data_IF_858008590412
#
_entry.id   IF_858008590412
#
_cell.length_a   1.000
_cell.length_b   1.000
_cell.length_c   1.000
_cell.angle_alpha   90.00
_cell.angle_beta   90.00
_cell.angle_gamma   90.00
#
_symmetry.space_group_name_H-M   'P 1'
#
loop_
_entity.id
_entity.type
_entity.pdbx_description
1 polymer ?
#
# COMPACT_ATOMS: atom_id res chain seq x y z
N UNK A 1 52.03 -5.21 -10.72
CA UNK A 1 50.54 -5.80 -10.60
C UNK A 1 49.35 -4.06 -11.25
N UNK A 2 49.07 -4.08 -12.19
CA UNK A 2 48.81 -2.98 -12.62
C UNK A 2 46.99 -3.48 -12.41
N UNK A 3 46.68 -2.67 -10.93
CA UNK A 3 45.02 -2.38 -10.94
C UNK A 3 44.26 -1.83 -12.02
N UNK A 4 43.94 -2.92 -12.83
CA UNK A 4 42.98 -2.35 -13.72
C UNK A 4 41.72 -1.17 -13.27
N UNK A 5 41.25 -0.17 -14.30
CA UNK A 5 40.52 1.17 -13.76
C UNK A 5 39.22 -0.02 -13.25
N UNK A 6 39.08 -1.36 -13.72
CA UNK A 6 37.62 -1.80 -13.33
C UNK A 6 37.35 -2.27 -12.26
N UNK A 7 37.96 -1.42 -11.26
CA UNK A 7 37.83 -2.29 -9.43
C UNK A 7 37.43 -0.99 -8.74
N UNK A 8 37.20 0.32 -9.63
CA UNK A 8 36.50 1.52 -8.77
C UNK A 8 34.64 0.90 -8.39
N UNK A 9 34.68 0.08 -7.90
CA UNK A 9 32.92 0.10 -7.05
C UNK A 9 32.24 1.35 -7.24
N UNK A 10 31.06 1.23 -8.08
CA UNK A 10 30.29 2.18 -7.57
C UNK A 10 29.18 2.30 -6.82
N UNK A 11 29.78 2.47 -6.05
CA UNK A 11 28.69 2.77 -4.14
C UNK A 11 27.31 3.23 -4.41
N UNK A 12 27.10 4.41 -5.85
CA UNK A 12 25.72 4.77 -5.84
C UNK A 12 25.51 4.40 -6.42
N UNK A 13 25.63 3.72 -7.62
CA UNK A 13 24.74 2.15 -8.42
C UNK A 13 24.25 1.26 -7.32
N UNK A 14 25.41 0.79 -6.39
CA UNK A 14 25.05 -0.26 -5.90
C UNK A 14 24.32 0.03 -4.32
N UNK A 15 24.05 1.12 -4.09
CA UNK A 15 22.85 2.16 -2.97
C UNK A 15 21.64 1.98 -3.51
N UNK A 16 21.50 2.50 -4.79
CA UNK A 16 20.26 2.33 -5.45
C UNK A 16 19.56 0.93 -6.06
N UNK A 17 20.71 0.19 -6.35
CA UNK A 17 20.03 -1.41 -6.32
C UNK A 17 19.65 -2.16 -4.79
N UNK A 18 20.56 -1.47 -3.63
CA UNK A 18 19.52 -1.95 -2.70
C UNK A 18 18.61 -2.00 -1.99
N UNK A 19 18.33 -0.43 -2.50
CA UNK A 19 17.36 0.06 -1.89
C UNK A 19 16.14 -0.08 -3.09
N UNK A 20 16.13 -0.07 -4.20
CA UNK A 20 15.64 -1.08 -5.08
C UNK A 20 15.23 -2.52 -4.56
N UNK A 21 15.60 -3.26 -4.04
CA UNK A 21 15.65 -5.04 -3.85
C UNK A 21 14.77 -4.88 -2.07
N UNK A 22 15.39 -3.84 -1.53
CA UNK A 22 14.35 -4.17 -0.47
C UNK A 22 13.46 -3.59 -0.11
N UNK A 23 12.94 -2.13 -0.88
CA UNK A 23 11.89 -2.05 -1.31
C UNK A 23 11.00 -3.36 -1.91
N UNK A 24 11.67 -4.07 -3.15
CA UNK A 24 10.57 -5.19 -3.11
C UNK A 24 10.22 -6.01 -2.65
N UNK A 25 11.38 -6.58 -1.30
CA UNK A 25 10.85 -7.50 -0.62
C UNK A 25 10.08 -7.01 0.24
N UNK A 26 9.75 -5.68 0.92
CA UNK A 26 8.65 -5.41 1.63
C UNK A 26 7.63 -4.98 1.02
N UNK A 27 7.29 -5.09 -0.15
CA UNK A 27 6.10 -5.53 -1.03
C UNK A 27 5.77 -7.04 -1.13
N UNK A 28 6.94 -7.90 -1.59
CA UNK A 28 6.66 -8.91 -1.83
C UNK A 28 5.78 -9.87 -0.36
N UNK A 29 6.74 -9.22 1.19
CA UNK A 29 5.98 -9.40 2.32
C UNK A 29 4.52 -8.93 2.57
N UNK A 30 4.30 -7.90 2.52
CA UNK A 30 3.10 -7.18 2.23
C UNK A 30 1.91 -8.15 1.62
N UNK A 31 2.20 -8.41 0.20
CA UNK A 31 1.32 -9.33 -0.82
C UNK A 31 1.06 -10.31 -0.14
N UNK A 32 2.30 -11.18 0.39
CA UNK A 32 2.38 -12.29 1.24
C UNK A 32 1.40 -12.65 2.34
N UNK A 33 1.68 -11.40 3.12
CA UNK A 33 0.96 -11.02 4.22
C UNK A 33 -0.54 -11.36 4.26
N UNK A 34 -1.15 -10.36 3.54
CA UNK A 34 -2.39 -10.34 2.42
C UNK A 34 -2.81 -11.49 1.90
N UNK A 35 -2.22 -12.06 1.17
CA UNK A 35 -2.59 -13.67 0.62
C UNK A 35 -3.04 -14.51 1.63
N UNK A 36 -2.36 -14.52 2.84
CA UNK A 36 -2.25 -15.56 3.98
C UNK A 36 -3.43 -15.31 4.88
N UNK A 37 -3.53 -13.68 4.91
CA UNK A 37 -5.20 -13.45 5.43
C UNK A 37 -5.93 -13.45 4.57
N UNK A 38 -6.19 -13.36 3.32
CA UNK A 38 -7.62 -13.56 2.60
C UNK A 38 -7.47 -15.10 2.21
N UNK A 39 -6.48 -15.70 2.56
CA UNK A 39 -7.01 -17.51 2.71
C UNK A 39 -7.74 -17.82 4.05
N UNK A 40 -7.16 -17.02 5.23
CA UNK A 40 -7.09 -17.48 6.17
C UNK A 40 -8.93 -16.72 6.76
N UNK A 41 -9.37 -16.11 6.09
CA UNK A 41 -10.47 -15.35 5.86
C UNK A 41 -11.61 -15.93 5.30
N UNK A 42 -11.15 -17.08 4.21
CA UNK A 42 -12.05 -17.98 3.58
C UNK A 42 -12.55 -17.06 2.79
N UNK A 43 -12.50 -16.51 2.09
CA UNK A 43 -12.79 -15.64 0.78
C UNK A 43 -13.65 -16.56 -0.16
N UNK A 44 -14.93 -16.18 -0.72
CA UNK A 44 -15.53 -16.83 -1.64
C UNK A 44 -15.13 -17.24 -2.90
N UNK A 45 -14.63 -16.21 -3.81
CA UNK A 45 -13.79 -15.82 -4.90
C UNK A 45 -12.79 -15.44 -5.20
N UNK A 46 -11.99 -15.62 -6.15
CA UNK A 46 -10.67 -15.61 -6.66
C UNK A 46 -10.87 -13.85 -6.52
N UNK A 47 -11.86 -13.30 -7.37
CA UNK A 47 -11.71 -11.93 -7.83
C UNK A 47 -11.60 -10.96 -6.27
N UNK A 48 -12.23 -11.56 -5.51
CA UNK A 48 -12.01 -10.66 -4.33
C UNK A 48 -10.66 -11.02 -3.61
N UNK A 49 -10.02 -12.45 -3.43
CA UNK A 49 -8.76 -12.36 -3.21
C UNK A 49 -7.61 -11.94 -3.57
N UNK A 50 -7.63 -11.48 -5.30
CA UNK A 50 -7.27 -10.57 -6.15
C UNK A 50 -7.59 -9.25 -5.53
N UNK A 51 -8.39 -8.76 -5.50
CA UNK A 51 -8.74 -7.41 -5.34
C UNK A 51 -8.17 -7.41 -3.54
N UNK A 52 -8.13 -7.74 -2.90
CA UNK A 52 -7.84 -7.50 -1.57
C UNK A 52 -6.17 -7.63 -1.85
N UNK A 53 -5.84 -8.40 -2.49
CA UNK A 53 -4.28 -8.45 -2.63
C UNK A 53 -3.62 -7.48 -3.10
N UNK A 54 -4.58 -6.76 -4.14
CA UNK A 54 -3.79 -5.46 -4.99
C UNK A 54 -3.77 -4.31 -4.31
N UNK A 55 -4.72 -4.34 -3.29
CA UNK A 55 -5.10 -3.22 -2.68
C UNK A 55 -4.42 -3.51 -1.25
N UNK A 56 -3.49 -4.35 -0.85
CA UNK A 56 -2.68 -4.25 0.42
C UNK A 56 -1.70 -3.61 1.02
N UNK A 57 -1.82 -2.34 -0.31
CA UNK A 57 -0.61 -1.40 0.22
C UNK A 57 -1.42 0.03 0.47
N UNK A 58 -2.67 -0.26 0.65
CA UNK A 58 -3.51 0.76 0.94
C UNK A 58 -3.48 0.78 2.80
N UNK A 59 -3.79 2.16 3.48
CA UNK A 59 -3.63 1.97 4.69
C UNK A 59 -5.04 2.07 4.85
N UNK A 60 -5.29 1.33 6.49
CA UNK A 60 -6.77 1.51 6.84
C UNK A 60 -6.92 3.32 7.38
N UNK A 61 -8.57 3.40 6.65
CA UNK A 61 -9.24 5.11 6.62
C UNK A 61 -9.28 5.20 8.64
N UNK A 62 -8.18 6.19 8.81
CA UNK A 62 -8.05 6.63 9.99
C UNK A 62 -9.72 7.81 10.40
N UNK A 63 -9.81 7.60 11.60
CA UNK A 63 -10.79 8.30 12.52
C UNK A 63 -11.27 9.57 11.63
N UNK A 64 -9.84 10.36 11.36
CA UNK A 64 -9.97 12.33 10.81
C UNK A 64 -10.19 11.55 9.82
N UNK A 65 -10.03 10.97 8.40
CA UNK A 65 -10.21 10.71 7.24
C UNK A 65 -12.08 10.34 7.26
N UNK A 66 -12.73 9.60 8.32
CA UNK A 66 -14.32 9.98 8.38
C UNK A 66 -14.71 10.84 8.89
N UNK A 67 -14.47 11.96 9.21
CA UNK A 67 -14.42 13.29 9.80
C UNK A 67 -14.88 14.35 8.57
N UNK A 68 -15.35 14.15 7.67
CA UNK A 68 -15.44 15.17 6.34
C UNK A 68 -15.35 16.19 7.37
N UNK A 69 -14.72 17.31 6.89
CA UNK A 69 -14.97 19.06 7.26
C UNK A 69 -17.22 18.90 7.35
N UNK A 70 -17.15 19.95 8.75
CA UNK A 70 -18.49 20.17 8.37
C UNK A 70 -19.70 20.43 6.98
N UNK A 71 -20.13 19.56 7.31
CA UNK A 71 -20.61 19.12 5.75
C UNK A 71 -22.34 20.46 5.50
N UNK A 72 -21.31 21.10 4.77
CA UNK A 72 -21.82 22.81 4.76
C UNK A 72 -23.40 22.28 3.97
N UNK A 73 -23.77 21.10 3.69
CA UNK A 73 -24.62 21.00 2.84
C UNK A 73 -25.62 19.90 3.46
N UNK A 74 -26.62 20.12 3.47
CA UNK A 74 -28.21 19.16 4.30
C UNK A 74 -27.63 18.02 3.70
N UNK A 75 -27.82 16.21 3.99
CA UNK A 75 -27.44 15.28 3.52
C UNK A 75 -28.32 14.90 2.65
N UNK A 76 -30.03 15.65 2.59
CA UNK A 76 -30.99 15.74 2.21
C UNK A 76 -31.40 17.39 1.91
N UNK A 77 -31.96 17.61 0.74
CA UNK A 77 -32.22 18.88 0.36
C UNK A 77 -33.76 18.69 0.80
N UNK A 78 -34.31 17.79 0.69
CA UNK A 78 -35.78 18.24 1.34
C UNK A 78 -36.31 17.89 2.50
N UNK A 79 -35.35 17.59 3.56
CA UNK A 79 -35.78 17.33 4.50
C UNK A 79 -35.17 18.69 5.53
N UNK A 80 -36.95 19.08 6.45
CA UNK A 80 -36.75 20.29 7.09
C UNK A 80 -35.47 20.41 8.04
N UNK A 81 -34.58 21.57 8.32
CA UNK A 81 -33.80 22.01 9.26
C UNK A 81 -34.41 21.77 10.67
N UNK A 82 -34.13 20.80 11.65
CA UNK A 82 -34.66 20.84 12.85
C UNK A 82 -34.17 22.12 13.74
N UNK A 83 -35.01 22.93 14.06
CA UNK A 83 -35.03 23.73 14.43
C UNK A 83 -34.44 23.67 16.39
#
# INVERSE_FOLDING_TARGET
>A
MATSERDVIDFSALKRELQAAVASEQRFQQENETKLRAVSQGVASYREFRDLVLTCHLKPLEKKDKDRAPRKQPWNPVAPSNK
#
